data_IF_967522398281
#
_entry.id   IF_967522398281
#
_cell.length_a   1.000
_cell.length_b   1.000
_cell.length_c   1.000
_cell.angle_alpha   90.00
_cell.angle_beta   90.00
_cell.angle_gamma   90.00
#
_symmetry.space_group_name_H-M   'P 1'
#
loop_
_entity.id
_entity.type
_entity.pdbx_description
1 polymer ?
#
# COMPACT_ATOMS: atom_id res chain seq x y z
N UNK A 1 -5.42 23.50 16.09
CA UNK A 1 -5.94 21.76 15.42
C UNK A 1 -5.69 21.95 13.59
N UNK A 2 -5.04 21.02 12.76
CA UNK A 2 -4.79 21.04 11.40
C UNK A 2 -6.66 21.20 11.16
N UNK A 3 -6.68 21.93 9.38
CA UNK A 3 -7.82 21.86 8.76
C UNK A 3 -8.49 20.62 8.26
N UNK A 4 -9.58 19.47 8.21
CA UNK A 4 -9.32 18.61 7.62
C UNK A 4 -9.36 18.64 6.31
N UNK A 5 -8.76 17.64 5.46
CA UNK A 5 -9.36 17.60 3.82
C UNK A 5 -9.64 16.38 3.54
N UNK A 6 -10.35 16.09 3.02
CA UNK A 6 -11.01 14.99 2.15
C UNK A 6 -10.31 14.89 0.91
N UNK A 7 -9.54 13.93 0.53
CA UNK A 7 -8.97 13.61 -0.95
C UNK A 7 -9.49 12.15 -0.89
N UNK A 8 -9.73 12.39 -2.84
CA UNK A 8 -9.67 10.92 -3.42
C UNK A 8 -8.67 10.69 -4.53
N UNK A 9 -8.17 9.68 -4.81
CA UNK A 9 -6.81 9.54 -5.57
C UNK A 9 -7.70 8.12 -6.32
N UNK A 10 -8.01 8.75 -7.21
CA UNK A 10 -8.55 7.32 -8.43
C UNK A 10 -7.38 7.39 -9.61
N UNK A 11 -6.77 5.92 -10.25
CA UNK A 11 -6.59 5.83 -11.61
C UNK A 11 -7.13 4.60 -12.24
N UNK A 12 -8.01 4.81 -12.96
CA UNK A 12 -8.68 3.45 -13.26
C UNK A 12 -9.40 3.74 -14.65
N UNK A 13 -9.32 2.95 -15.30
CA UNK A 13 -10.14 2.89 -16.71
C UNK A 13 -11.48 2.41 -16.57
N UNK A 14 -11.87 2.44 -15.55
CA UNK A 14 -13.06 1.78 -15.14
C UNK A 14 -14.46 2.79 -14.31
N UNK A 15 -13.69 3.81 -13.99
CA UNK A 15 -14.41 5.03 -12.95
C UNK A 15 -14.58 5.92 -14.04
N UNK A 16 -15.66 6.53 -14.25
CA UNK A 16 -15.68 7.84 -15.06
C UNK A 16 -15.32 9.33 -14.06
N UNK A 17 -15.52 10.14 -14.30
CA UNK A 17 -15.28 11.48 -13.74
C UNK A 17 -16.65 11.35 -12.20
N UNK A 18 -17.33 11.05 -13.10
CA UNK A 18 -19.01 11.57 -11.75
C UNK A 18 -18.83 10.24 -10.81
N UNK A 19 -18.34 9.05 -11.13
CA UNK A 19 -17.92 8.21 -10.04
C UNK A 19 -16.86 8.79 -9.42
N UNK A 20 -15.80 9.34 -9.73
CA UNK A 20 -14.67 9.85 -8.72
C UNK A 20 -15.15 10.99 -7.57
N UNK A 21 -16.17 12.52 -8.49
CA UNK A 21 -16.78 12.82 -7.70
C UNK A 21 -17.97 12.15 -6.30
N UNK A 22 -18.17 11.22 -6.92
CA UNK A 22 -19.70 10.99 -5.87
C UNK A 22 -18.62 10.22 -5.14
N UNK A 23 -17.66 9.68 -5.20
CA UNK A 23 -16.55 8.44 -4.33
C UNK A 23 -16.05 10.08 -3.13
N UNK A 24 -15.75 11.12 -3.69
CA UNK A 24 -15.25 12.43 -2.57
C UNK A 24 -16.48 13.08 -2.08
N UNK A 25 -17.76 13.09 -2.35
CA UNK A 25 -18.60 13.32 -1.78
C UNK A 25 -18.94 12.84 -0.83
N UNK A 26 -18.79 11.29 -1.24
CA UNK A 26 -18.88 10.44 0.05
C UNK A 26 -18.10 10.28 1.46
N UNK A 27 -16.61 10.31 1.24
CA UNK A 27 -16.16 10.78 2.31
C UNK A 27 -16.04 11.99 2.59
N UNK A 28 -16.19 13.00 2.25
CA UNK A 28 -16.25 14.57 2.38
C UNK A 28 -17.34 14.35 3.60
N UNK A 29 -18.37 13.89 3.18
CA UNK A 29 -19.63 13.49 4.32
C UNK A 29 -19.25 13.05 5.35
N UNK A 30 -18.71 11.32 4.91
CA UNK A 30 -18.38 10.70 6.50
C UNK A 30 -17.29 11.56 6.87
N UNK A 31 -16.56 12.53 7.03
CA UNK A 31 -15.40 13.31 7.40
C UNK A 31 -16.18 14.49 7.87
N UNK A 32 -17.76 14.84 7.96
CA UNK A 32 -18.03 16.23 8.28
C UNK A 32 -18.59 17.23 7.58
N UNK A 33 -18.18 17.19 5.97
CA UNK A 33 -17.97 18.18 5.07
C UNK A 33 -19.58 18.43 4.63
N UNK A 34 -20.11 19.51 4.69
CA UNK A 34 -21.73 19.62 3.84
C UNK A 34 -21.41 19.46 2.32
N UNK A 35 -22.36 19.07 1.36
CA UNK A 35 -22.68 18.71 0.08
C UNK A 35 -22.20 19.80 -0.36
N UNK A 36 -21.13 19.98 -1.20
CA UNK A 36 -20.63 20.71 -2.29
C UNK A 36 -19.76 21.93 -1.86
N UNK A 37 -19.33 22.06 0.01
CA UNK A 37 -18.44 22.57 0.48
C UNK A 37 -16.71 22.23 -0.10
N UNK A 38 -16.77 21.40 -0.91
CA UNK A 38 -15.22 20.84 -1.03
C UNK A 38 -14.81 21.21 -2.46
N UNK A 39 -13.41 22.06 -2.58
CA UNK A 39 -12.78 22.44 -3.67
C UNK A 39 -12.63 20.80 -4.71
N UNK A 40 -12.93 20.35 -5.33
CA UNK A 40 -12.94 19.64 -6.21
C UNK A 40 -11.31 19.64 -6.96
N UNK A 41 -10.60 20.66 -6.91
CA UNK A 41 -9.02 20.25 -7.34
C UNK A 41 -8.05 20.10 -6.38
N UNK A 42 -8.52 20.47 -5.40
CA UNK A 42 -7.76 20.15 -4.23
C UNK A 42 -8.02 18.77 -3.35
N UNK A 43 -8.85 18.26 -3.58
CA UNK A 43 -9.13 16.81 -2.47
C UNK A 43 -9.62 16.01 -4.06
N UNK A 44 -9.43 15.93 -5.59
CA UNK A 44 -9.86 15.00 -6.07
C UNK A 44 -8.50 14.89 -7.16
N UNK A 45 -7.75 13.72 -7.27
CA UNK A 45 -6.81 13.49 -8.65
C UNK A 45 -7.70 12.21 -8.97
N UNK A 46 -7.71 12.79 -10.62
CA UNK A 46 -8.78 11.41 -11.34
C UNK A 46 -7.80 11.56 -12.39
N UNK A 47 -7.68 10.23 -12.74
CA UNK A 47 -7.16 9.75 -14.40
C UNK A 47 -7.55 8.76 -14.85
N UNK A 48 -8.14 9.01 -15.94
CA UNK A 48 -9.24 7.94 -16.47
C UNK A 48 -8.14 7.62 -17.72
N UNK A 49 -7.52 6.18 -16.61
CA UNK A 49 -6.06 5.79 -17.47
C UNK A 49 -6.44 4.33 -17.23
N UNK A 50 -5.79 3.44 -18.07
CA UNK A 50 -4.91 2.16 -17.79
C UNK A 50 -3.80 2.58 -17.63
N UNK A 51 -3.42 2.06 -16.54
CA UNK A 51 -1.43 2.49 -15.97
C UNK A 51 -0.65 1.53 -16.92
N UNK A 52 0.34 1.79 -17.31
CA UNK A 52 1.37 1.29 -18.84
C UNK A 52 1.92 0.08 -18.07
N UNK A 53 1.76 -1.49 -18.98
CA UNK A 53 2.69 -2.13 -18.14
C UNK A 53 4.03 -1.77 -18.07
N UNK A 54 4.65 -2.13 -17.03
CA UNK A 54 6.48 -1.74 -16.84
C UNK A 54 6.23 -0.87 -15.54
N UNK A 55 7.09 0.36 -15.54
CA UNK A 55 7.74 1.13 -14.22
C UNK A 55 6.31 2.55 -14.44
N UNK A 56 5.75 2.45 -13.02
CA UNK A 56 4.74 3.50 -12.71
C UNK A 56 5.58 5.21 -11.92
N UNK A 57 6.83 4.85 -11.89
CA UNK A 57 7.37 6.07 -11.41
C UNK A 57 6.99 7.26 -11.79
N UNK A 58 6.50 7.50 -13.20
CA UNK A 58 5.82 8.77 -13.49
C UNK A 58 4.38 9.21 -12.72
N UNK A 59 3.70 8.17 -13.16
CA UNK A 59 2.70 8.28 -12.19
C UNK A 59 2.69 8.31 -10.78
N UNK A 60 3.32 7.80 -9.76
CA UNK A 60 3.38 7.40 -8.90
C UNK A 60 3.64 9.07 -8.28
N UNK A 61 4.86 9.54 -9.13
CA UNK A 61 5.53 11.23 -8.96
C UNK A 61 4.07 12.09 -8.62
N UNK A 62 3.77 11.56 -9.64
CA UNK A 62 2.39 12.87 -10.30
C UNK A 62 1.31 12.36 -8.88
N UNK A 63 1.02 11.82 -8.28
CA UNK A 63 0.59 11.59 -7.65
C UNK A 63 1.23 11.68 -6.29
N UNK A 64 2.24 11.95 -5.66
CA UNK A 64 2.88 12.14 -4.68
C UNK A 64 2.85 13.75 -4.65
N UNK A 65 3.28 14.48 -5.72
CA UNK A 65 3.51 15.82 -5.70
C UNK A 65 2.07 16.33 -5.97
N UNK A 66 0.62 15.53 -6.11
CA UNK A 66 -0.42 16.04 -5.48
C UNK A 66 -0.81 16.04 -3.92
N UNK A 67 -0.52 15.02 -3.56
CA UNK A 67 -0.44 14.63 -2.17
C UNK A 67 0.52 15.55 -0.84
N UNK A 68 1.72 15.65 -1.57
CA UNK A 68 3.11 16.02 -0.27
C UNK A 68 2.41 17.37 0.47
N UNK A 69 1.78 18.83 -1.39
CA UNK A 69 1.69 19.53 0.02
C UNK A 69 0.28 20.12 0.70
N UNK A 70 -0.20 18.71 0.36
CA UNK A 70 -1.93 18.85 1.46
C UNK A 70 -1.20 18.48 2.91
N UNK A 71 -0.40 17.52 2.95
CA UNK A 71 0.05 16.70 3.77
C UNK A 71 0.45 17.60 4.83
N UNK A 72 1.36 18.66 4.14
CA UNK A 72 1.88 19.40 5.20
C UNK A 72 1.56 20.05 5.78
N UNK A 73 0.09 20.77 5.01
CA UNK A 73 -0.59 22.10 6.36
C UNK A 73 -2.01 21.43 6.67
N UNK A 74 -2.47 20.38 6.03
CA UNK A 74 -3.89 19.18 6.65
C UNK A 74 -3.77 18.40 7.65
N UNK A 75 -4.71 17.82 7.91
CA UNK A 75 -5.28 16.61 8.51
C UNK A 75 -6.02 16.04 7.16
N UNK A 76 -5.11 15.00 6.33
CA UNK A 76 -5.80 14.67 5.42
C UNK A 76 -6.24 13.28 5.36
N UNK A 77 -7.78 12.94 5.21
CA UNK A 77 -8.75 12.29 4.56
C UNK A 77 -8.07 11.27 3.41
N UNK A 78 -7.85 10.16 3.66
CA UNK A 78 -7.34 9.77 2.09
C UNK A 78 -8.34 8.38 1.65
N UNK A 79 -8.60 8.46 0.62
CA UNK A 79 -8.99 7.19 0.09
C UNK A 79 -8.13 6.88 -1.34
N UNK A 80 -8.00 5.29 -1.64
CA UNK A 80 -7.33 5.41 -2.75
C UNK A 80 -8.38 4.54 -4.29
N UNK A 81 -8.43 4.51 -4.92
CA UNK A 81 -8.81 3.37 -5.83
C UNK A 81 -7.69 3.70 -7.02
N UNK A 82 -6.66 2.77 -6.35
CA UNK A 82 -5.61 2.23 -7.56
C UNK A 82 -4.97 1.27 -7.11
N UNK A 83 -4.14 0.26 -7.96
CA UNK A 83 -3.88 -0.70 -7.56
C UNK A 83 -3.12 -1.20 -6.50
N UNK A 84 -3.54 -2.05 -5.86
CA UNK A 84 -2.23 -2.62 -4.46
C UNK A 84 -0.71 -1.89 -4.49
N UNK A 85 -0.08 -2.23 -5.58
CA UNK A 85 1.33 -2.14 -5.86
C UNK A 85 1.77 -0.98 -5.88
N UNK A 86 0.65 -0.28 -6.73
CA UNK A 86 0.46 1.26 -6.99
C UNK A 86 0.81 1.84 -5.13
N UNK A 87 -0.42 1.62 -4.82
CA UNK A 87 -0.78 2.04 -3.22
C UNK A 87 0.69 2.36 -2.39
N UNK A 88 0.95 0.76 -2.13
CA UNK A 88 2.35 0.82 -1.55
C UNK A 88 3.68 1.49 -2.39
N UNK A 89 3.72 1.65 -3.12
CA UNK A 89 4.98 1.99 -3.71
C UNK A 89 4.91 3.65 -3.77
N UNK A 90 3.51 4.52 -3.83
CA UNK A 90 3.06 5.62 -2.95
C UNK A 90 3.56 6.13 -2.14
N UNK A 91 2.99 5.19 -0.84
CA UNK A 91 3.33 5.37 0.79
C UNK A 91 4.97 5.10 0.59
N UNK A 92 5.62 4.07 0.13
CA UNK A 92 7.07 4.44 0.25
C UNK A 92 7.33 5.89 -0.50
N UNK A 93 7.22 6.35 -1.62
CA UNK A 93 7.51 7.77 -1.85
C UNK A 93 7.33 8.79 -1.54
N UNK A 94 6.40 9.32 -0.56
CA UNK A 94 5.76 9.81 -0.11
C UNK A 94 6.23 9.87 1.83
N UNK A 95 6.55 9.00 2.04
CA UNK A 95 7.31 8.21 3.59
C UNK A 95 8.52 9.58 3.35
N UNK A 96 8.16 10.09 4.73
CA UNK A 96 9.11 10.94 5.44
C UNK A 96 9.66 10.54 6.85
N UNK A 97 10.72 11.17 7.77
CA UNK A 97 11.14 10.81 9.02
C UNK A 97 9.36 10.89 10.03
N UNK A 98 8.90 11.46 9.87
CA UNK A 98 7.39 11.82 10.67
C UNK A 98 6.60 11.93 9.48
N UNK A 99 6.10 10.85 9.45
CA UNK A 99 4.80 10.71 9.08
C UNK A 99 3.51 11.54 9.32
N UNK A 100 3.09 12.09 8.32
CA UNK A 100 2.36 13.65 8.60
C UNK A 100 0.56 12.71 9.37
N UNK A 101 0.26 13.76 10.21
CA UNK A 101 -1.29 13.66 9.93
C UNK A 101 -2.17 12.96 9.60
N UNK A 102 -2.88 11.92 9.14
CA UNK A 102 -3.69 11.69 8.13
C UNK A 102 -4.72 10.15 8.67
N UNK A 103 -5.82 10.65 7.80
CA UNK A 103 -6.92 8.97 8.26
C UNK A 103 -6.68 8.64 6.65
N UNK A 104 -6.61 7.12 7.06
CA UNK A 104 -6.68 6.10 5.73
C UNK A 104 -7.97 5.38 5.76
N UNK A 105 -8.65 5.70 4.53
CA UNK A 105 -10.02 4.95 4.19
C UNK A 105 -9.79 3.57 3.78
N UNK A 106 -10.82 2.90 3.44
CA UNK A 106 -11.10 1.54 2.91
C UNK A 106 -12.14 1.56 2.41
N UNK A 107 -12.47 1.71 0.97
CA UNK A 107 -14.14 1.52 0.84
C UNK A 107 -14.60 -0.20 0.98
N UNK A 108 -15.71 -0.02 1.44
CA UNK A 108 -16.34 -1.38 1.40
C UNK A 108 -18.10 -1.60 1.64
N UNK A 109 -18.42 -2.38 0.74
CA UNK A 109 -19.96 -2.25 0.63
C UNK A 109 -20.72 -1.19 0.53
N UNK A 110 -19.85 -0.44 -0.42
CA UNK A 110 -20.87 0.84 -0.42
C UNK A 110 -20.51 2.03 -0.09
N UNK A 111 -19.80 1.12 0.96
CA UNK A 111 -18.60 3.27 1.79
C UNK A 111 -17.67 3.20 2.01
N UNK A 112 -17.39 4.08 2.88
CA UNK A 112 -15.75 4.23 3.28
C UNK A 112 -15.56 4.16 5.07
N UNK A 113 -15.06 3.21 5.46
CA UNK A 113 -14.42 3.10 6.48
C UNK A 113 -13.12 3.31 7.15
N UNK A 114 -13.10 4.10 8.20
CA UNK A 114 -11.86 4.52 8.69
C UNK A 114 -10.85 3.27 9.23
N UNK A 115 -9.73 2.88 8.67
CA UNK A 115 -9.50 1.48 8.82
C UNK A 115 -7.90 2.26 9.56
N UNK A 116 -7.20 2.96 9.18
CA UNK A 116 -6.14 3.52 9.71
C UNK A 116 -6.07 5.04 10.37
N UNK A 117 -5.69 6.12 11.22
CA UNK A 117 -5.75 7.19 12.07
C UNK A 117 -4.62 7.18 12.48
N UNK A 118 -4.12 8.25 11.83
CA UNK A 118 -2.69 8.24 12.49
C UNK A 118 -2.41 9.70 12.57
N UNK A 119 -3.52 10.82 13.05
CA UNK A 119 -3.82 11.90 13.63
C UNK A 119 -3.02 12.02 15.35
N UNK A 120 -3.39 11.17 15.99
CA UNK A 120 -2.56 10.77 17.32
C UNK A 120 -1.68 10.31 17.42
N UNK A 121 -1.09 9.26 16.95
CA UNK A 121 0.30 8.94 16.05
C UNK A 121 0.64 8.35 15.01
N UNK A 122 1.75 8.77 14.46
CA UNK A 122 1.92 8.59 12.89
C UNK A 122 3.14 7.38 13.10
N UNK A 123 3.16 7.16 14.45
CA UNK A 123 4.26 6.24 14.54
C UNK A 123 3.59 4.35 14.96
N UNK A 124 2.84 4.81 15.07
CA UNK A 124 1.58 3.48 15.64
C UNK A 124 2.01 2.34 14.25
N UNK A 125 1.82 2.83 12.94
CA UNK A 125 2.28 1.13 11.89
C UNK A 125 3.34 0.98 12.01
N UNK A 126 4.75 2.35 12.73
CA UNK A 126 6.12 1.34 12.48
C UNK A 126 6.27 1.02 13.97
N UNK A 127 5.29 0.91 14.86
CA UNK A 127 5.52 0.11 16.29
C UNK A 127 6.47 -1.37 16.32
N UNK A 128 7.28 -1.22 16.74
CA UNK A 128 7.94 -2.65 16.95
C UNK A 128 7.22 -3.60 18.06
N UNK A 129 6.63 -4.70 17.30
CA UNK A 129 6.07 -5.78 18.08
C UNK A 129 6.75 -7.05 17.91
N UNK A 130 6.85 -7.57 19.27
CA UNK A 130 7.56 -9.03 19.37
C UNK A 130 6.52 -10.06 19.14
N UNK A 131 5.54 -9.89 19.63
CA UNK A 131 4.55 -11.05 19.64
C UNK A 131 3.88 -10.42 18.12
N UNK A 132 3.53 -11.17 16.77
CA UNK A 132 2.50 -10.93 16.22
C UNK A 132 0.87 -11.91 17.03
N UNK A 133 -0.02 -11.20 16.67
CA UNK A 133 -1.18 -11.31 17.17
C UNK A 133 -2.37 -12.14 15.79
N UNK A 134 -2.31 -10.90 14.56
CA UNK A 134 -2.79 -10.76 13.78
C UNK A 134 -2.32 -11.33 12.17
N UNK A 135 -0.74 -11.32 12.21
CA UNK A 135 -0.30 -12.08 10.78
C UNK A 135 0.40 -13.19 11.68
N UNK A 136 0.77 -13.99 11.24
CA UNK A 136 1.73 -15.17 10.91
C UNK A 136 2.86 -15.11 9.61
N UNK A 137 4.15 -15.34 10.28
CA UNK A 137 5.43 -15.21 9.60
C UNK A 137 5.91 -16.05 9.37
N UNK A 138 6.29 -16.35 8.21
CA UNK A 138 6.97 -17.72 7.83
C UNK A 138 8.30 -17.36 7.09
N UNK A 139 9.90 -17.66 7.36
CA UNK A 139 10.56 -17.10 7.19
C UNK A 139 11.56 -18.44 5.97
N UNK A 140 11.82 -18.77 5.05
CA UNK A 140 12.66 -19.83 4.80
C UNK A 140 14.31 -18.93 3.99
N UNK A 141 15.14 -19.31 4.94
CA UNK A 141 16.39 -18.91 4.50
C UNK A 141 17.52 -20.20 3.92
N UNK A 142 17.79 -19.61 2.93
CA UNK A 142 18.57 -20.30 2.11
C UNK A 142 20.15 -19.88 1.54
N UNK A 143 19.94 -18.55 2.26
CA UNK A 143 21.50 -17.84 2.30
C UNK A 143 21.93 -17.30 1.35
N UNK A 144 20.64 -16.12 0.49
CA UNK A 144 21.10 -15.62 -0.75
C UNK A 144 21.02 -14.40 -0.21
N UNK A 145 21.55 -12.85 -0.60
CA UNK A 145 21.46 -11.64 -0.68
C UNK A 145 20.31 -10.74 -0.79
N UNK A 146 19.25 -10.64 -1.24
CA UNK A 146 18.12 -10.51 -1.64
C UNK A 146 17.06 -11.78 -0.84
N UNK A 147 15.65 -10.47 -0.91
CA UNK A 147 14.72 -11.56 0.11
C UNK A 147 13.28 -10.92 -0.92
N UNK A 148 12.46 -12.27 -0.89
CA UNK A 148 11.34 -11.99 -1.05
C UNK A 148 10.21 -11.88 -0.08
N UNK A 149 9.67 -10.75 -0.37
CA UNK A 149 8.36 -10.75 1.01
C UNK A 149 7.25 -10.61 -0.06
N UNK A 150 6.07 -11.87 0.85
CA UNK A 150 4.81 -12.13 0.02
C UNK A 150 4.55 -11.93 1.08
N UNK A 151 3.30 -10.64 1.05
CA UNK A 151 1.98 -10.38 2.07
C UNK A 151 0.94 -11.00 1.39
N UNK A 152 -0.15 -12.01 2.31
CA UNK A 152 -0.75 -12.60 1.45
C UNK A 152 -2.09 -12.85 2.71
N UNK A 153 -3.50 -11.76 2.23
CA UNK A 153 -4.10 -11.63 3.66
C UNK A 153 -5.65 -11.94 2.88
N UNK A 154 -5.75 -12.08 1.06
CA UNK A 154 -6.60 -12.31 0.40
C UNK A 154 -6.73 -14.20 0.51
N UNK A 155 -7.49 -14.74 0.21
CA UNK A 155 -8.22 -15.82 0.24
C UNK A 155 -7.07 -16.47 -1.00
N UNK A 156 -6.69 -15.91 -2.20
CA UNK A 156 -6.01 -16.99 -3.05
C UNK A 156 -4.11 -16.84 -2.41
N UNK A 157 -3.87 -17.78 -2.77
CA UNK A 157 -2.27 -18.07 -2.69
C UNK A 157 -1.17 -17.51 -3.38
N UNK A 158 -0.31 -16.76 -3.44
CA UNK A 158 0.59 -16.18 -3.77
C UNK A 158 1.93 -16.76 -3.92
N UNK A 159 2.31 -17.54 -2.88
CA UNK A 159 3.46 -18.05 -2.74
C UNK A 159 3.80 -18.91 -4.06
N UNK A 160 3.20 -19.88 -4.41
CA UNK A 160 3.64 -21.01 -5.91
C UNK A 160 3.54 -20.05 -7.10
N UNK A 161 3.17 -18.71 -7.25
CA UNK A 161 2.69 -18.06 -8.57
C UNK A 161 4.27 -17.22 -8.41
N UNK A 162 4.64 -16.60 -6.76
CA UNK A 162 5.94 -15.76 -7.09
C UNK A 162 6.75 -16.24 -7.06
N UNK A 163 7.27 -17.78 -6.50
CA UNK A 163 8.18 -19.06 -6.61
C UNK A 163 8.84 -19.16 -7.95
N UNK A 164 7.79 -19.30 -8.85
CA UNK A 164 7.60 -19.80 -10.46
C UNK A 164 8.43 -18.25 -10.96
N UNK A 165 7.38 -17.53 -10.96
CA UNK A 165 8.08 -16.15 -11.62
C UNK A 165 9.48 -15.51 -11.13
N UNK A 166 10.07 -15.97 -9.97
CA UNK A 166 11.36 -15.77 -9.40
C UNK A 166 12.87 -16.85 -9.89
N UNK A 167 12.13 -17.94 -10.02
CA UNK A 167 13.03 -18.92 -10.87
C UNK A 167 12.81 -19.28 -12.24
N UNK A 168 11.79 -18.39 -12.99
CA UNK A 168 11.85 -17.94 -14.10
C UNK A 168 12.50 -17.07 -14.93
N UNK A 169 12.77 -15.97 -13.97
CA UNK A 169 13.58 -14.84 -14.22
C UNK A 169 15.28 -15.09 -13.53
N UNK A 170 15.55 -16.10 -12.59
CA UNK A 170 16.95 -16.44 -12.32
C UNK A 170 17.28 -15.31 -11.42
N UNK A 171 16.05 -14.95 -10.33
CA UNK A 171 15.79 -14.61 -8.95
C UNK A 171 16.19 -15.11 -8.04
N UNK A 172 16.89 -15.14 -7.37
CA UNK A 172 17.01 -16.06 -5.97
C UNK A 172 17.08 -15.17 -5.13
N UNK A 173 16.51 -15.82 -3.97
CA UNK A 173 16.11 -15.03 -2.87
C UNK A 173 15.88 -15.87 -1.84
N UNK A 174 15.89 -15.58 -0.26
CA UNK A 174 15.36 -16.01 0.65
C UNK A 174 14.08 -16.19 0.31
N UNK A 175 12.96 -16.08 1.09
CA UNK A 175 11.55 -15.61 1.23
C UNK A 175 11.18 -15.74 2.73
N UNK A 176 10.16 -14.52 2.33
CA UNK A 176 9.65 -14.03 4.23
C UNK A 176 8.23 -13.97 3.28
N UNK A 177 7.41 -15.21 3.80
CA UNK A 177 5.97 -15.27 4.00
C UNK A 177 4.94 -14.33 4.81
N UNK A 178 3.92 -14.13 4.35
CA UNK A 178 3.12 -12.89 6.04
C UNK A 178 1.86 -13.65 5.32
N UNK A 179 1.34 -13.91 6.23
CA UNK A 179 -0.27 -14.17 6.37
C UNK A 179 -1.10 -13.67 7.35
N UNK A 180 -2.22 -12.97 6.88
CA UNK A 180 -3.52 -12.61 8.49
C UNK A 180 -3.75 -14.12 8.68
N UNK A 181 -3.79 -14.18 10.21
CA UNK A 181 -4.23 -15.36 10.67
C UNK A 181 -5.79 -15.42 10.67
N UNK A 182 -6.65 -14.43 10.08
CA UNK A 182 -8.01 -15.10 9.55
C UNK A 182 -7.99 -14.95 8.20
N UNK A 183 -7.34 -16.17 7.49
CA UNK A 183 -7.61 -15.97 6.17
C UNK A 183 -8.32 -15.74 5.53
N UNK A 184 -8.63 -14.61 4.58
CA UNK A 184 -9.29 -14.66 3.30
C UNK A 184 -10.78 -13.02 3.36
N UNK A 185 -10.56 -12.58 4.74
CA UNK A 185 -10.80 -10.70 5.07
C UNK A 185 -10.14 -10.38 6.14
N UNK A 186 -9.85 -9.34 6.34
CA UNK A 186 -8.98 -8.47 7.40
C UNK A 186 -10.55 -7.68 8.02
N UNK A 187 -10.74 -8.09 9.18
CA UNK A 187 -11.90 -7.14 9.88
C UNK A 187 -11.90 -6.06 9.85
N UNK A 188 -13.19 -5.19 9.38
CA UNK A 188 -13.43 -3.78 9.46
C UNK A 188 -12.57 -3.27 10.99
N UNK A 189 -11.99 -2.55 11.13
CA UNK A 189 -11.08 -2.05 12.05
C UNK A 189 -10.00 -1.00 11.89
N UNK A 190 -9.29 -1.03 13.11
CA UNK A 190 -7.96 -0.21 13.11
C UNK A 190 -7.12 -1.55 12.57
N UNK A 191 -6.34 -1.22 11.48
CA UNK A 191 -5.32 -1.70 10.64
C UNK A 191 -4.00 -1.46 10.84
N UNK A 192 -3.72 -0.71 11.76
CA UNK A 192 -2.34 -0.33 12.14
C UNK A 192 -1.88 -1.21 12.91
N UNK A 193 -2.48 -2.56 14.05
CA UNK A 193 -2.00 -3.32 14.50
C UNK A 193 -1.13 -3.82 13.30
N UNK A 194 -2.19 -4.46 12.42
CA UNK A 194 -1.92 -5.58 11.54
C UNK A 194 -0.55 -5.00 10.37
N UNK A 195 -0.69 -3.70 10.13
CA UNK A 195 0.38 -2.85 9.46
C UNK A 195 1.93 -3.34 10.23
N UNK A 196 1.75 -3.10 11.44
CA UNK A 196 2.75 -2.90 12.34
C UNK A 196 3.11 -4.14 12.74
N UNK A 197 2.54 -5.29 12.71
CA UNK A 197 2.89 -6.42 12.44
C UNK A 197 3.85 -7.10 11.36
N UNK A 198 2.98 -6.83 10.03
CA UNK A 198 3.99 -6.74 8.92
C UNK A 198 5.48 -5.82 8.78
N UNK A 199 5.52 -4.91 9.08
CA UNK A 199 6.70 -3.94 9.25
C UNK A 199 7.59 -4.46 10.60
N UNK A 200 7.57 -4.83 11.11
CA UNK A 200 7.93 -5.66 12.46
C UNK A 200 8.79 -7.01 11.87
N UNK A 201 7.84 -7.50 11.31
CA UNK A 201 8.28 -8.92 10.77
C UNK A 201 9.62 -8.51 9.47
N UNK A 202 9.25 -7.48 8.54
CA UNK A 202 10.33 -6.88 7.98
C UNK A 202 11.75 -6.43 8.52
N UNK A 203 11.63 -5.66 9.53
CA UNK A 203 12.42 -5.04 10.02
C UNK A 203 13.66 -6.13 11.16
N UNK A 204 12.90 -7.28 11.64
CA UNK A 204 13.70 -8.34 12.13
C UNK A 204 14.52 -8.87 11.46
N UNK A 205 14.39 -9.17 9.72
CA UNK A 205 15.18 -9.39 8.87
C UNK A 205 16.57 -8.50 8.89
N UNK A 206 16.47 -7.48 9.18
CA UNK A 206 17.59 -6.43 9.03
C UNK A 206 18.08 -6.30 10.13
N UNK A 207 17.62 -6.83 11.51
CA UNK A 207 18.64 -7.13 12.38
C UNK A 207 19.50 -8.19 12.27
N UNK A 208 19.10 -9.25 11.70
CA UNK A 208 19.81 -10.63 11.43
C UNK A 208 20.77 -10.75 10.32
N UNK A 209 20.50 -9.62 9.37
CA UNK A 209 21.45 -9.27 8.46
C UNK A 209 21.01 -8.37 7.30
N UNK A 210 22.27 -7.60 6.83
CA UNK A 210 21.91 -6.78 5.59
C UNK A 210 21.64 -7.33 4.11
N UNK A 211 20.31 -7.38 3.98
CA UNK A 211 19.74 -7.39 2.53
C UNK A 211 20.10 -6.63 1.44
N UNK A 212 20.58 -7.16 -0.03
CA UNK A 212 20.54 -6.42 -1.04
C UNK A 212 19.59 -5.45 -1.42
N UNK A 213 18.51 -6.00 -1.30
CA UNK A 213 17.18 -6.02 -1.78
C UNK A 213 15.82 -6.77 -1.65
N UNK A 214 14.97 -6.02 -1.41
CA UNK A 214 13.74 -6.60 -1.09
C UNK A 214 12.84 -6.64 -2.11
N UNK A 215 12.43 -7.79 -2.77
CA UNK A 215 11.08 -8.22 -3.85
C UNK A 215 9.96 -7.99 -2.82
N UNK A 216 9.06 -6.73 -3.48
CA UNK A 216 7.49 -6.61 -2.52
C UNK A 216 6.34 -7.36 -3.65
N UNK A 217 5.73 -8.52 -3.12
CA UNK A 217 4.62 -8.86 -3.56
C UNK A 217 3.28 -9.23 -3.00
N UNK A 218 2.48 -8.77 -3.11
CA UNK A 218 1.11 -8.00 -2.32
C UNK A 218 0.01 -8.67 -3.25
N UNK A 219 -1.14 -8.97 -1.93
CA UNK A 219 -2.68 -9.45 -1.95
C UNK A 219 -2.97 -8.87 -0.51
N UNK A 220 -3.45 -8.07 -1.05
CA UNK A 220 -3.74 -7.15 0.61
C UNK A 220 -4.84 -6.17 -0.05
N UNK A 221 -5.39 -5.40 1.49
CA UNK A 221 -6.03 -4.57 0.60
C UNK A 221 -5.35 -3.29 0.45
N UNK A 222 -5.43 -1.84 -0.25
CA UNK A 222 -5.13 -0.92 -1.18
C UNK A 222 -4.93 0.02 -0.10
N UNK A 223 -5.45 -0.34 0.76
CA UNK A 223 -5.37 0.94 2.37
C UNK A 223 -4.17 0.37 3.25
N UNK A 224 -4.53 -0.83 3.28
CA UNK A 224 -2.88 -1.45 4.09
C UNK A 224 -1.92 -1.24 3.47
N UNK A 225 -1.96 -1.39 1.94
CA UNK A 225 -0.67 -1.50 1.05
C UNK A 225 0.26 -0.47 1.22
N UNK A 226 -0.70 0.83 1.05
CA UNK A 226 -0.29 2.15 0.91
C UNK A 226 0.39 2.90 2.51
N UNK A 227 -0.10 2.06 3.88
CA UNK A 227 0.21 2.36 4.87
C UNK A 227 1.25 1.86 5.19
N UNK A 228 1.45 0.45 5.18
CA UNK A 228 3.20 -0.44 4.91
C UNK A 228 4.08 0.33 3.69
N UNK A 229 3.83 1.01 3.15
CA UNK A 229 4.81 1.66 2.27
C UNK A 229 5.08 3.10 2.87
N UNK A 230 4.51 3.81 3.72
CA UNK A 230 4.41 4.85 4.51
C UNK A 230 5.60 4.09 6.06
N UNK A 231 5.23 2.75 6.21
CA UNK A 231 6.26 2.15 7.51
C UNK A 231 7.43 1.91 6.66
N UNK A 232 7.81 1.18 5.53
CA UNK A 232 8.54 0.58 5.15
C UNK A 232 9.44 2.52 4.89
N UNK A 233 9.40 3.55 4.25
CA UNK A 233 10.13 4.26 3.55
C UNK A 233 10.76 4.12 2.73
N UNK A 234 11.49 5.06 2.72
CA UNK A 234 13.06 4.59 1.63
C UNK A 234 14.09 4.33 1.97
N UNK A 235 14.44 3.31 3.20
CA UNK A 235 15.36 3.22 3.72
C UNK A 235 16.73 1.71 3.25
N UNK A 236 15.87 1.08 2.10
CA UNK A 236 16.25 -0.01 1.98
C UNK A 236 16.22 -0.02 0.39
N UNK A 237 16.83 -0.89 -0.28
CA UNK A 237 16.81 -1.04 -2.19
C UNK A 237 15.24 -1.76 -1.74
N UNK A 238 14.67 -1.73 -2.75
CA UNK A 238 13.18 -2.51 -3.15
C UNK A 238 12.64 -2.68 -4.31
N UNK A 239 12.05 -3.70 -4.77
CA UNK A 239 11.33 -3.67 -6.26
C UNK A 239 10.01 -4.20 -5.60
N UNK A 240 8.89 -2.97 -6.07
CA UNK A 240 7.63 -3.66 -6.20
C UNK A 240 7.03 -4.05 -7.19
N UNK A 241 6.40 -5.54 -7.26
CA UNK A 241 5.59 -5.69 -8.14
C UNK A 241 4.84 -5.86 -8.25
N UNK A 242 3.50 -5.77 -9.42
CA UNK A 242 2.44 -5.86 -10.14
C UNK A 242 1.74 -7.03 -10.80
N UNK A 243 0.92 -8.26 -9.90
CA UNK A 243 0.52 -9.12 -10.83
C UNK A 243 0.16 -8.88 -12.25
N UNK A 244 0.35 -9.23 -13.17
CA UNK A 244 -0.43 -9.49 -14.54
C UNK A 244 -1.22 -11.05 -14.32
N UNK A 245 -2.24 -10.27 -14.83
CA UNK A 245 -3.37 -11.55 -15.24
C UNK A 245 -3.66 -12.03 -16.38
N UNK A 246 -3.09 -11.12 -17.51
CA UNK A 246 -2.87 -11.13 -18.52
C UNK A 246 -1.56 -12.12 -19.24
N UNK A 247 -0.79 -12.18 -18.21
CA UNK A 247 0.66 -12.83 -18.68
C UNK A 247 -0.08 -14.20 -19.16
N UNK A 248 1.01 -14.94 -20.64
CA UNK A 248 0.76 -16.27 -21.25
C UNK A 248 2.02 -16.74 -20.13
N UNK A 249 3.06 -16.05 -20.14
CA UNK A 249 4.74 -16.61 -19.75
C UNK A 249 4.36 -16.42 -17.67
N UNK A 250 4.65 -17.65 -17.08
CA UNK A 250 5.25 -17.28 -16.14
C UNK A 250 6.47 -16.03 -15.61
N UNK A 251 7.58 -15.58 -16.82
CA UNK A 251 7.83 -14.52 -16.96
C UNK A 251 7.27 -13.00 -16.82
N UNK A 252 5.86 -13.51 -17.04
CA UNK A 252 5.26 -12.21 -16.82
C UNK A 252 4.53 -12.13 -15.85
N UNK A 253 3.85 -13.39 -15.34
CA UNK A 253 3.37 -12.91 -14.02
C UNK A 253 3.15 -11.80 -13.03
N UNK A 254 4.44 -11.11 -12.84
CA UNK A 254 4.41 -10.13 -12.21
C UNK A 254 5.57 -9.24 -12.85
N UNK A 255 5.31 -7.87 -12.62
CA UNK A 255 5.41 -6.64 -13.89
C UNK A 255 6.39 -5.83 -12.42
N UNK A 256 7.97 -5.72 -12.43
CA UNK A 256 8.51 -4.40 -11.71
C UNK A 256 8.01 -3.36 -11.65
N UNK A 257 6.98 -2.55 -11.22
CA UNK A 257 6.25 -1.11 -11.09
C UNK A 257 6.85 -0.14 -10.06
N UNK A 258 8.04 -0.49 -9.86
CA UNK A 258 8.41 0.64 -9.02
C UNK A 258 9.90 -0.20 -8.28
N UNK A 259 11.05 0.89 -8.54
CA UNK A 259 12.09 0.39 -7.57
C UNK A 259 12.95 1.88 -7.21
N UNK A 260 13.09 1.40 -5.79
CA UNK A 260 14.10 2.32 -4.94
C UNK A 260 15.61 2.07 -5.10
#
# INVERSE_FOLDING_TARGET
>A
MRTKLPVVVTISSRVDESQAVSALEELAAIVGFEKGAINGTDSLFFKRTELPLGDWSLEIDEVAEFLMPKLEKKEVHLALNVPTAFALALGIRISSSQIPPMCIYHFQTGTYYKVIDLTDNSRKIKAIRNEAKRTEAKFLKTGEDEVAIVCQFASHTLEGSVRKFLESRNITTDLLEIRHASSGNIALGDWSVEVSEVYSAIQKLREEGYYKRLHLFLAVPVSFAFALGLALGRYVPLTVYQYNPLASDTNELYIPIFKL
#
